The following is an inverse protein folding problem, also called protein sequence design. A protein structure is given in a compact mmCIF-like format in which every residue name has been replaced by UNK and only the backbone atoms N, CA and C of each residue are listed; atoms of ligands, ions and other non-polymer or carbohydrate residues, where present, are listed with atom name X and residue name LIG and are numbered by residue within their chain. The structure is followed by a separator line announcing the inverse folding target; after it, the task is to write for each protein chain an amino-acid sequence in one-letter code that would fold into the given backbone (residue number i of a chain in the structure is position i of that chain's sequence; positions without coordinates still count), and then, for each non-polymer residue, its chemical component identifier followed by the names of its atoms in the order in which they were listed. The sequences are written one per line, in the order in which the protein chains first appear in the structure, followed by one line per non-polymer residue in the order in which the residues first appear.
data_IF_267794327172
#
_entry.id   IF_267794327172
#
_cell.length_a   1.000
_cell.length_b   1.000
_cell.length_c   1.000
_cell.angle_alpha   90.00
_cell.angle_beta   90.00
_cell.angle_gamma   90.00
#
_symmetry.space_group_name_H-M   'P 1'
#
loop_
_entity.id
_entity.type
_entity.pdbx_description
1 polymer ?
#
# COMPACT_ATOMS: atom_id res chain seq x y z
N UNK A 1 0.57 -30.84 22.94
CA UNK A 1 1.81 -30.00 22.35
C UNK A 1 1.71 -29.62 20.84
N UNK A 2 0.08 -28.75 20.85
CA UNK A 2 -0.15 -28.47 19.49
C UNK A 2 1.12 -27.79 18.82
N UNK A 3 1.12 -27.99 17.11
CA UNK A 3 2.67 -27.80 16.58
C UNK A 3 1.59 -26.90 15.98
N UNK A 4 2.55 -25.40 15.88
CA UNK A 4 1.88 -23.99 15.28
C UNK A 4 2.23 -23.95 14.23
N UNK A 5 2.06 -24.56 12.89
CA UNK A 5 2.64 -24.10 11.51
C UNK A 5 2.39 -22.70 11.54
N UNK A 6 3.62 -22.42 11.26
CA UNK A 6 3.68 -20.78 11.00
C UNK A 6 3.70 -20.73 9.55
N UNK A 7 2.62 -20.01 9.05
CA UNK A 7 1.85 -19.86 7.55
C UNK A 7 2.51 -18.66 7.45
N UNK A 8 3.93 -18.62 6.78
CA UNK A 8 4.38 -17.84 5.84
C UNK A 8 3.91 -17.92 4.46
N UNK A 9 3.32 -16.33 4.84
CA UNK A 9 2.53 -15.16 3.83
C UNK A 9 2.82 -15.79 2.32
N UNK A 10 2.63 -17.00 1.50
CA UNK A 10 2.67 -17.12 0.26
C UNK A 10 2.37 -15.71 -0.65
N UNK A 11 3.12 -15.25 -1.80
CA UNK A 11 2.59 -14.21 -2.60
C UNK A 11 1.55 -14.80 -3.70
N UNK A 12 0.45 -14.18 -3.81
CA UNK A 12 -0.75 -14.72 -4.41
C UNK A 12 -0.89 -14.00 -5.99
N UNK A 13 -0.73 -14.54 -7.06
CA UNK A 13 -0.19 -14.53 -8.50
C UNK A 13 -0.12 -13.06 -8.37
N UNK A 14 0.77 -12.47 -8.73
CA UNK A 14 1.39 -10.91 -9.34
C UNK A 14 1.46 -9.74 -8.39
N UNK A 15 1.51 -9.98 -7.36
CA UNK A 15 1.94 -8.87 -6.46
C UNK A 15 1.76 -8.57 -5.27
N UNK A 16 0.05 -9.02 -4.47
CA UNK A 16 -0.72 -8.58 -3.90
C UNK A 16 -0.44 -9.51 -2.66
N UNK A 17 0.04 -8.98 -1.40
CA UNK A 17 0.07 -9.68 -0.14
C UNK A 17 -0.49 -9.19 1.16
N UNK A 18 -0.77 -10.35 2.15
CA UNK A 18 -1.31 -9.51 3.29
C UNK A 18 -0.38 -8.47 3.70
N UNK A 19 -1.05 -6.81 3.60
CA UNK A 19 -0.44 -5.69 4.65
C UNK A 19 -0.10 -4.97 2.95
N UNK A 20 -0.59 -5.37 1.90
CA UNK A 20 -0.32 -4.04 0.60
C UNK A 20 -1.66 -3.00 0.77
N UNK A 21 -1.44 -2.23 0.47
CA UNK A 21 -2.59 -1.05 0.35
C UNK A 21 -2.95 -1.18 -1.16
N UNK A 22 -4.33 -1.31 -1.27
CA UNK A 22 -5.02 -1.72 -2.43
C UNK A 22 -6.20 -0.58 -2.63
N UNK A 23 -6.51 -0.29 -3.98
CA UNK A 23 -7.68 0.58 -3.96
C UNK A 23 -8.98 -0.62 -4.94
N UNK A 24 -9.79 -0.42 -3.89
CA UNK A 24 -11.18 -1.13 -4.21
C UNK A 24 -12.62 -0.22 -4.96
N UNK A 25 -12.90 -0.34 -5.83
CA UNK A 25 -14.13 0.05 -6.01
C UNK A 25 -15.36 -0.09 -5.01
N UNK A 26 -15.62 0.56 -3.74
CA UNK A 26 -16.83 0.46 -3.33
C UNK A 26 -18.03 0.68 -3.42
N UNK A 27 -18.83 0.07 -3.65
CA UNK A 27 -20.61 0.37 -4.29
C UNK A 27 -21.11 1.93 -3.49
N UNK A 28 -21.02 2.24 -3.00
CA UNK A 28 -21.94 3.28 -2.20
C UNK A 28 -20.80 4.61 -2.21
N UNK A 29 -18.98 4.61 -1.77
CA UNK A 29 -18.08 5.28 -1.34
C UNK A 29 -17.04 6.35 -2.90
N UNK A 30 -17.38 4.87 -3.79
CA UNK A 30 -16.85 4.87 -4.88
C UNK A 30 -15.46 4.06 -4.60
N UNK A 31 -13.93 4.95 -5.69
CA UNK A 31 -12.71 4.17 -4.98
C UNK A 31 -12.25 4.66 -3.45
N UNK A 32 -12.36 2.92 -2.79
CA UNK A 32 -11.49 3.65 -1.44
C UNK A 32 -10.12 2.69 -1.14
N UNK A 33 -9.17 3.42 -0.51
CA UNK A 33 -8.32 2.72 -0.11
C UNK A 33 -8.42 1.89 1.09
N UNK A 34 -7.70 0.93 0.61
CA UNK A 34 -7.70 0.17 2.15
C UNK A 34 -6.53 -1.31 2.12
N UNK A 35 -6.44 -1.81 3.40
CA UNK A 35 -5.13 -3.10 3.43
C UNK A 35 -5.71 -4.22 3.31
N UNK A 36 -5.08 -4.45 2.84
CA UNK A 36 -5.41 -6.33 2.77
C UNK A 36 -4.87 -7.24 3.81
N UNK A 37 -5.99 -7.57 4.44
CA UNK A 37 -6.20 -8.38 5.58
C UNK A 37 -5.99 -9.84 5.50
N UNK A 38 -6.30 -10.26 4.44
CA UNK A 38 -6.50 -11.52 3.69
C UNK A 38 -6.79 -11.90 2.57
N UNK A 39 -6.80 -13.33 2.62
CA UNK A 39 -7.27 -13.35 0.88
C UNK A 39 -7.56 -15.05 0.60
N UNK A 40 -8.99 -15.13 0.35
CA UNK A 40 -9.71 -16.55 0.08
C UNK A 40 -9.90 -17.11 -1.46
N UNK A 41 -9.81 -18.38 -1.95
CA UNK A 41 -10.48 -18.64 -3.15
C UNK A 41 -11.67 -18.98 -2.42
N UNK A 42 -12.82 -18.73 -3.64
CA UNK A 42 -14.04 -19.58 -3.65
C UNK A 42 -13.81 -20.35 -4.20
N UNK A 43 -15.61 -21.52 -4.06
CA UNK A 43 -15.47 -22.67 -5.04
C UNK A 43 -15.23 -23.06 -6.04
N UNK A 44 -15.44 -21.75 -6.81
CA UNK A 44 -15.50 -21.61 -8.55
C UNK A 44 -13.67 -21.12 -8.94
N UNK A 45 -12.85 -21.51 -8.05
CA UNK A 45 -11.73 -20.91 -8.34
C UNK A 45 -11.44 -19.29 -8.56
N UNK A 46 -12.23 -18.53 -8.16
CA UNK A 46 -12.08 -17.01 -8.38
C UNK A 46 -11.86 -16.31 -6.65
N UNK A 47 -10.76 -15.03 -6.56
CA UNK A 47 -9.69 -14.88 -5.60
C UNK A 47 -10.59 -13.86 -4.95
N UNK A 48 -10.93 -14.05 -3.67
CA UNK A 48 -11.50 -12.64 -2.76
C UNK A 48 -10.74 -12.10 -2.06
N UNK A 49 -10.43 -10.75 -1.95
CA UNK A 49 -9.33 -10.47 -1.25
C UNK A 49 -10.22 -9.36 0.02
N UNK A 50 -9.93 -9.60 1.45
CA UNK A 50 -10.44 -9.00 2.61
C UNK A 50 -9.71 -8.03 2.74
N UNK A 51 -10.09 -6.77 2.48
CA UNK A 51 -9.48 -5.76 2.37
C UNK A 51 -10.28 -4.73 4.01
N UNK A 52 -9.38 -4.42 4.65
CA UNK A 52 -9.90 -3.41 5.62
C UNK A 52 -9.96 -1.94 5.18
N UNK A 53 -11.19 -1.33 5.21
CA UNK A 53 -11.43 -0.15 4.46
C UNK A 53 -10.45 1.47 5.42
N UNK A 54 -9.92 2.44 5.31
CA UNK A 54 -9.11 2.94 6.33
C UNK A 54 -10.35 3.97 6.59
N UNK A 55 -11.96 4.47 5.71
CA UNK A 55 -12.34 5.43 6.05
C UNK A 55 -13.73 4.55 6.88
N UNK A 56 -14.02 3.05 7.18
CA UNK A 56 -15.06 2.89 7.31
C UNK A 56 -14.51 1.79 8.82
N UNK A 57 -13.19 1.31 8.77
CA UNK A 57 -12.69 0.14 9.33
C UNK A 57 -13.28 -1.17 9.30
N UNK A 58 -14.22 -1.32 7.79
CA UNK A 58 -15.13 -2.28 8.03
C UNK A 58 -14.06 -3.04 6.91
N UNK A 59 -13.94 -4.76 7.70
CA UNK A 59 -13.87 -5.57 6.13
C UNK A 59 -14.69 -5.92 4.68
N UNK A 60 -14.05 -4.94 4.10
CA UNK A 60 -14.45 -5.32 2.58
C UNK A 60 -13.91 -6.41 1.56
N UNK A 61 -15.14 -7.38 0.98
CA UNK A 61 -14.52 -8.62 -0.06
C UNK A 61 -14.79 -8.01 -0.99
N UNK A 62 -13.62 -8.03 -1.79
CA UNK A 62 -12.96 -7.62 -3.25
C UNK A 62 -12.50 -8.30 -3.84
N UNK A 63 -13.11 -8.46 -5.00
CA UNK A 63 -12.74 -9.61 -5.82
C UNK A 63 -11.40 -9.24 -6.81
N UNK A 64 -11.00 -10.18 -6.75
CA UNK A 64 -9.59 -10.07 -8.07
C UNK A 64 -10.22 -10.55 -9.76
N UNK A 65 -9.75 -9.91 -10.50
CA UNK A 65 -7.94 -8.58 -10.89
C UNK A 65 -9.26 -7.11 -10.79
N UNK A 66 -10.75 -7.15 -9.85
CA UNK A 66 -10.87 -5.64 -9.74
C UNK A 66 -10.23 -4.57 -8.63
N UNK A 67 -9.27 -5.14 -8.19
CA UNK A 67 -8.62 -4.55 -7.07
C UNK A 67 -6.99 -3.86 -7.61
N UNK A 68 -6.83 -2.81 -7.48
CA UNK A 68 -5.50 -2.42 -8.09
C UNK A 68 -4.51 -2.11 -6.81
N UNK A 69 -3.35 -2.48 -6.62
CA UNK A 69 -2.28 -2.20 -5.92
C UNK A 69 -1.88 -1.00 -6.05
N UNK A 70 -1.94 -0.06 -4.55
CA UNK A 70 -1.27 1.32 -4.37
C UNK A 70 0.16 1.14 -4.14
N UNK A 71 0.60 1.99 -5.03
CA UNK A 71 2.42 2.19 -4.37
C UNK A 71 2.60 3.14 -4.13
N UNK A 72 2.61 3.55 -3.29
CA UNK A 72 3.22 4.69 -2.12
C UNK A 72 4.67 5.09 -2.44
N UNK A 73 4.77 6.09 -3.49
CA UNK A 73 6.05 5.95 -3.77
C UNK A 73 6.85 7.40 -2.88
N UNK A 74 7.24 7.22 -1.90
CA UNK A 74 7.67 8.71 -0.88
C UNK A 74 9.12 8.95 -1.70
N UNK A 75 8.86 10.10 -2.40
CA UNK A 75 10.04 10.38 -2.46
C UNK A 75 10.49 11.77 -1.38
N UNK A 76 11.66 11.36 -1.21
CA UNK A 76 12.31 12.19 -0.12
C UNK A 76 13.03 12.99 -0.48
N UNK A 77 12.43 14.61 -0.97
CA UNK A 77 13.32 15.65 -1.53
C UNK A 77 14.59 15.40 -0.48
N UNK A 78 15.34 15.35 -1.15
CA UNK A 78 16.66 15.50 -0.24
C UNK A 78 17.02 16.96 0.01
N UNK A 79 16.90 17.88 1.01
CA UNK A 79 17.26 18.79 1.58
C UNK A 79 18.91 19.43 0.24
N UNK A 80 18.27 20.22 -1.00
CA UNK A 80 18.96 21.08 -1.40
C UNK A 80 19.95 22.27 -0.42
N UNK A 81 21.09 21.23 -0.02
CA UNK A 81 21.97 22.11 0.57
C UNK A 81 22.92 23.22 -0.35
N UNK A 82 22.02 24.24 0.47
CA UNK A 82 21.87 25.88 -0.02
C UNK A 82 23.67 25.98 -0.89
N UNK A 83 23.57 26.40 -1.63
CA UNK A 83 24.95 26.74 -2.28
C UNK A 83 25.39 27.71 -1.86
N UNK A 84 26.15 27.79 -0.54
CA UNK A 84 26.80 28.92 0.12
C UNK A 84 27.71 29.64 -0.86
N UNK A 85 27.19 30.68 -0.93
CA UNK A 85 28.29 31.83 -1.69
C UNK A 85 29.16 32.71 -1.13
N UNK A 86 30.47 32.52 -1.22
CA UNK A 86 31.31 33.57 -0.58
C UNK A 86 31.16 34.47 -1.38
N UNK A 87 31.37 35.91 -0.59
CA UNK A 87 31.12 37.25 -0.90
C UNK A 87 32.57 37.75 -0.64
N UNK A 88 33.35 37.84 -1.32
CA UNK A 88 34.72 38.63 -0.80
C UNK A 88 34.17 40.10 -1.32
N UNK A 89 34.15 41.18 -0.11
CA UNK A 89 34.75 42.45 -0.26
C UNK A 89 35.80 43.31 0.38
N UNK A 90 36.20 43.83 -0.81
CA UNK A 90 37.36 44.78 -0.64
C UNK A 90 36.94 45.95 -0.51
N UNK A 91 37.14 46.57 0.62
CA UNK A 91 37.49 47.90 1.34
C UNK A 91 38.60 48.86 0.67
N UNK A 92 38.62 49.78 0.14
CA UNK A 92 39.72 50.80 0.21
C UNK A 92 39.37 51.71 0.73
N UNK A 93 39.99 52.13 1.52
CA UNK A 93 40.00 53.46 2.55
C UNK A 93 40.45 54.63 1.28
#
# INVERSE_FOLDING_TARGET
MAIYEEYASLPISGDITPGDIVAVNHDRYGRQEGLVVGSRVDFAGRQILEVQLEASSEIYQAWYPTVTRVRRTVSYTRPVVAKQRTIERRIYW
#
